data_IF_050160886909
#
_entry.id   IF_050160886909
#
_cell.length_a   1.000
_cell.length_b   1.000
_cell.length_c   1.000
_cell.angle_alpha   90.00
_cell.angle_beta   90.00
_cell.angle_gamma   90.00
#
_symmetry.space_group_name_H-M   'P 1'
#
loop_
_entity.id
_entity.type
_entity.pdbx_description
1 polymer ?
#
# COMPACT_ATOMS: atom_id res chain seq x y z
N UNK A 1 6.18 3.15 4.67
CA UNK A 1 4.81 2.48 5.24
C UNK A 1 5.56 2.03 6.48
N UNK A 2 5.37 2.97 7.87
CA UNK A 2 5.88 2.61 9.09
C UNK A 2 5.35 1.48 9.63
N UNK A 3 6.44 0.61 10.59
CA UNK A 3 5.57 -0.91 10.68
C UNK A 3 4.71 0.08 12.08
N UNK A 4 4.56 0.95 12.41
CA UNK A 4 3.63 1.44 13.46
C UNK A 4 2.62 1.86 12.98
N UNK A 5 2.37 2.07 11.61
CA UNK A 5 0.96 2.43 10.84
C UNK A 5 0.16 1.27 9.97
N UNK A 6 1.36 -0.16 10.65
CA UNK A 6 0.67 -1.66 10.01
C UNK A 6 1.15 -2.46 11.66
N UNK A 7 1.19 -2.48 12.12
CA UNK A 7 1.57 -3.15 13.68
C UNK A 7 1.34 -4.58 13.88
N UNK A 8 -0.07 -4.97 12.87
CA UNK A 8 0.02 -6.54 12.67
C UNK A 8 0.77 -6.93 12.13
N UNK A 9 1.05 -8.39 12.40
CA UNK A 9 2.17 -9.70 11.67
C UNK A 9 1.13 -11.04 10.49
N UNK A 10 -0.20 -10.47 10.58
CA UNK A 10 -1.05 -11.49 9.81
C UNK A 10 -1.45 -11.14 8.78
N UNK A 11 -1.01 -9.48 7.85
CA UNK A 11 -1.45 -8.90 6.57
C UNK A 11 -1.24 -10.11 5.72
N UNK A 12 -2.47 -10.47 5.08
CA UNK A 12 -2.49 -11.05 3.85
C UNK A 12 -3.04 -10.30 2.14
N UNK A 13 -3.22 -9.15 2.16
CA UNK A 13 -3.67 -8.43 1.42
C UNK A 13 -3.59 -6.95 1.68
N UNK A 14 -2.73 -6.27 1.07
CA UNK A 14 -3.03 -4.59 0.75
C UNK A 14 -3.37 -3.69 -0.56
N UNK A 15 -4.58 -3.10 -0.63
CA UNK A 15 -4.79 -2.66 -1.51
C UNK A 15 -4.09 -1.36 -2.16
N UNK A 16 -3.02 -1.37 -3.04
CA UNK A 16 -2.48 -0.40 -3.53
C UNK A 16 -2.66 -0.14 -5.10
N UNK A 17 -3.35 1.67 -4.53
CA UNK A 17 -3.71 2.82 -5.83
C UNK A 17 -3.00 3.83 -5.59
N UNK A 18 -2.96 3.84 -7.09
CA UNK A 18 -2.61 5.74 -7.62
C UNK A 18 -4.02 6.51 -7.94
N UNK A 19 -4.08 7.20 -7.81
CA UNK A 19 -5.37 8.11 -7.88
C UNK A 19 -4.94 9.40 -8.56
N UNK A 20 -5.64 10.19 -9.60
CA UNK A 20 -5.75 11.27 -9.94
C UNK A 20 -6.07 12.78 -9.51
N UNK A 21 -6.38 13.58 -9.70
CA UNK A 21 -6.45 15.09 -9.24
C UNK A 21 -8.10 14.98 -8.41
N UNK A 22 -9.32 13.92 -9.01
CA UNK A 22 -10.41 14.08 -8.82
C UNK A 22 -10.58 12.49 -7.69
N UNK A 23 -9.45 11.64 -7.66
CA UNK A 23 -9.55 10.72 -6.52
C UNK A 23 -9.84 9.44 -6.99
N UNK A 24 -10.08 9.57 -8.44
CA UNK A 24 -10.61 8.14 -8.88
C UNK A 24 -9.27 6.83 -9.00
N UNK A 25 -9.25 5.74 -8.73
CA UNK A 25 -8.39 5.19 -9.36
C UNK A 25 -7.73 5.23 -10.80
N UNK A 26 -6.52 5.27 -11.03
CA UNK A 26 -5.68 5.53 -12.54
C UNK A 26 -5.00 4.57 -12.65
N UNK A 27 -4.61 3.92 -11.34
CA UNK A 27 -4.01 2.26 -11.54
C UNK A 27 -3.98 1.76 -10.23
N UNK A 28 -3.93 0.32 -10.05
CA UNK A 28 -3.83 -0.20 -8.97
C UNK A 28 -2.98 -1.67 -8.75
N UNK A 29 -2.04 -2.10 -8.37
CA UNK A 29 -1.44 -3.06 -8.10
C UNK A 29 -1.18 -3.58 -6.81
N UNK A 30 -1.84 -4.45 -6.49
CA UNK A 30 -1.67 -4.87 -5.20
C UNK A 30 -0.79 -5.64 -4.46
N UNK A 31 -0.38 -5.61 -3.43
CA UNK A 31 0.46 -6.50 -2.37
C UNK A 31 0.06 -7.66 -1.90
N UNK A 32 0.37 -8.71 -2.33
CA UNK A 32 -0.26 -10.52 -1.67
C UNK A 32 0.82 -10.55 -0.36
N UNK A 33 0.34 -11.16 0.21
CA UNK A 33 1.09 -11.88 1.58
C UNK A 33 2.31 -11.91 1.62
N UNK A 34 2.90 -12.57 0.45
CA UNK A 34 4.87 -12.84 0.04
C UNK A 34 4.81 -11.42 0.08
N UNK A 35 5.20 -10.82 -0.86
CA UNK A 35 5.16 -9.17 -0.73
C UNK A 35 5.15 -8.56 0.89
N UNK A 36 4.36 -8.14 1.32
CA UNK A 36 3.85 -8.06 2.97
C UNK A 36 5.12 -8.58 3.78
N UNK A 37 5.12 -9.78 3.62
CA UNK A 37 5.72 -10.42 4.72
C UNK A 37 7.30 -10.01 4.54
N UNK A 38 7.80 -9.90 3.08
CA UNK A 38 9.30 -9.01 2.56
C UNK A 38 8.87 -7.88 3.41
N UNK A 39 8.22 -7.05 3.19
CA UNK A 39 8.33 -5.74 3.50
C UNK A 39 8.39 -5.32 5.04
N UNK A 40 8.03 -6.33 5.49
CA UNK A 40 7.63 -6.22 7.07
C UNK A 40 9.11 -7.03 7.77
N UNK A 41 9.68 -7.63 6.74
CA UNK A 41 11.29 -8.13 7.74
C UNK A 41 12.12 -7.08 7.39
N UNK A 42 11.95 -6.01 6.03
CA UNK A 42 13.07 -5.22 5.68
C UNK A 42 13.83 -4.59 7.11
N UNK A 43 15.27 -4.71 6.78
CA UNK A 43 16.42 -4.38 7.75
C UNK A 43 16.18 -2.93 8.22
N UNK A 44 15.28 -2.03 7.58
CA UNK A 44 15.37 -0.42 7.40
C UNK A 44 14.49 -0.53 7.86
N UNK A 45 13.68 -1.12 8.69
CA UNK A 45 12.53 -1.05 9.65
C UNK A 45 10.87 -0.50 9.25
N UNK A 46 10.68 -0.21 8.29
CA UNK A 46 10.19 0.15 7.32
C UNK A 46 9.67 -0.54 5.85
N UNK A 47 8.26 -0.43 5.80
CA UNK A 47 7.86 -0.92 4.46
C UNK A 47 8.28 -0.41 3.18
N UNK A 48 8.83 -0.73 2.09
CA UNK A 48 8.78 0.10 0.82
C UNK A 48 8.40 -0.59 -0.68
N UNK A 49 7.31 -0.06 -0.88
CA UNK A 49 6.58 -0.06 -1.92
C UNK A 49 6.63 0.48 -3.18
N UNK A 50 7.46 -0.82 -4.37
CA UNK A 50 7.32 0.15 -5.50
C UNK A 50 6.58 -0.31 -6.67
N UNK A 51 6.30 1.18 -7.33
CA UNK A 51 4.81 0.07 -8.25
C UNK A 51 5.63 1.26 -9.51
N UNK A 52 5.71 0.11 -10.75
CA UNK A 52 6.09 1.05 -11.77
C UNK A 52 5.15 1.05 -13.32
N UNK A 53 4.20 1.71 -13.66
CA UNK A 53 3.25 1.46 -15.17
C UNK A 53 3.47 3.24 -15.66
N UNK A 54 2.96 2.78 -16.80
CA UNK A 54 2.83 4.00 -17.54
C UNK A 54 1.36 4.47 -17.32
N UNK A 55 1.62 6.06 -17.21
CA UNK A 55 -0.19 6.85 -17.27
C UNK A 55 0.95 7.83 -18.42
N UNK A 56 -0.60 8.32 -18.71
CA UNK A 56 -0.94 9.90 -19.55
C UNK A 56 -0.89 10.81 -18.77
N UNK A 57 -1.02 10.63 -17.54
CA UNK A 57 -1.16 11.93 -16.31
C UNK A 57 0.06 11.48 -15.05
N UNK A 58 0.30 12.39 -14.05
CA UNK A 58 1.13 12.06 -13.11
C UNK A 58 0.06 11.89 -12.09
N UNK A 59 -0.31 10.84 -11.77
CA UNK A 59 -0.84 10.83 -10.51
C UNK A 59 -0.75 11.83 -9.22
N UNK A 60 -1.67 12.17 -8.14
CA UNK A 60 -2.01 13.22 -8.02
C UNK A 60 -1.64 13.17 -6.04
N UNK A 61 -2.49 11.60 -5.47
CA UNK A 61 -2.14 10.96 -4.73
C UNK A 61 -1.87 9.46 -4.78
N UNK A 62 -1.91 8.58 -3.94
CA UNK A 62 -1.52 7.41 -3.66
C UNK A 62 -2.60 6.71 -2.25
N UNK A 63 -3.05 5.31 -2.47
CA UNK A 63 -3.61 4.82 -1.02
C UNK A 63 -2.43 3.61 -1.43
N UNK A 64 -2.63 3.17 0.29
CA UNK A 64 -2.00 1.61 0.51
C UNK A 64 -3.41 1.46 1.74
N UNK A 65 -4.54 0.08 1.22
CA UNK A 65 -4.96 -0.44 2.73
C UNK A 65 -4.63 -1.72 3.41
N UNK A 66 -4.37 -1.78 4.50
CA UNK A 66 -3.90 -3.09 4.55
C UNK A 66 -4.90 -3.72 4.67
N UNK A 67 -5.10 -5.12 4.51
CA UNK A 67 -6.20 -6.61 5.26
C UNK A 67 -5.03 -7.37 6.02
N UNK A 68 -6.26 -7.58 7.20
CA UNK A 68 -5.13 -8.57 8.01
C UNK A 68 -6.06 -9.46 8.02
N UNK A 69 -5.64 -11.04 8.27
CA UNK A 69 -6.85 -12.23 9.09
C UNK A 69 -7.40 -11.92 10.05
N UNK A 70 -7.25 -11.40 11.02
CA UNK A 70 -7.90 -10.97 12.36
C UNK A 70 -8.30 -10.36 12.68
N UNK A 71 -8.25 -8.93 11.77
CA UNK A 71 -9.10 -7.64 11.82
C UNK A 71 -9.53 -7.10 11.19
N UNK A 72 -9.66 -7.61 9.64
CA UNK A 72 -9.42 -7.27 8.32
C UNK A 72 -9.66 -6.34 8.00
N UNK A 73 -10.06 -5.12 7.45
CA UNK A 73 -9.29 -4.00 7.02
C UNK A 73 -9.04 -2.87 7.70
N UNK A 74 -7.92 -2.41 7.86
CA UNK A 74 -6.70 -1.35 8.71
C UNK A 74 -7.58 0.08 8.18
N UNK A 75 -7.07 1.40 8.74
CA UNK A 75 -7.56 2.22 7.97
C UNK A 75 -6.95 2.41 6.73
N UNK A 76 -7.26 3.14 5.54
CA UNK A 76 -6.00 3.41 4.58
C UNK A 76 -5.29 4.74 4.96
N UNK A 77 -4.10 4.05 4.41
CA UNK A 77 -2.65 5.27 4.42
C UNK A 77 -2.76 5.58 3.04
N UNK A 78 -2.95 6.81 3.34
CA UNK A 78 -2.58 7.85 1.89
C UNK A 78 -1.49 9.33 2.33
N UNK A 79 -1.14 9.57 0.59
CA UNK A 79 -0.61 11.21 1.18
C UNK A 79 -0.65 11.62 -0.65
N UNK A 80 0.21 12.62 -0.83
CA UNK A 80 0.02 13.31 -1.98
C UNK A 80 1.30 12.73 -2.67
N UNK A 81 1.73 13.39 -3.96
CA UNK A 81 2.40 12.72 -5.51
C UNK A 81 2.77 14.13 -5.68
#
# INVERSE_FOLDING_TARGET
>A
IGYDQVPLDDYDFWAVAFKDENGDDMYRYDADKDEILRMKNDPDGYCKIWRTFEASKRPSSWLVWPHSVSQGWSEPITDKI
#
